data_IF_107900141707
#
_entry.id   IF_107900141707
#
_cell.length_a   1.000
_cell.length_b   1.000
_cell.length_c   1.000
_cell.angle_alpha   90.00
_cell.angle_beta   90.00
_cell.angle_gamma   90.00
#
_symmetry.space_group_name_H-M   'P 1'
#
loop_
_entity.id
_entity.type
_entity.pdbx_description
1 polymer ?
#
# COMPACT_ATOMS: atom_id res chain seq x y z
N UNK A 1 -25.95 5.20 1.27
CA UNK A 1 -24.69 3.90 1.63
C UNK A 1 -23.84 4.03 1.04
N UNK A 2 -22.20 3.89 1.73
CA UNK A 2 -20.99 4.36 1.60
C UNK A 2 -20.45 3.26 0.73
N UNK A 3 -19.98 4.02 -0.56
CA UNK A 3 -18.99 2.33 -1.53
C UNK A 3 -18.29 1.99 -0.50
N UNK A 4 -17.82 0.84 -1.07
CA UNK A 4 -17.04 -0.44 -0.47
C UNK A 4 -15.24 0.45 -0.24
N UNK A 5 -15.28 0.98 -1.18
CA UNK A 5 -13.94 2.35 -0.96
C UNK A 5 -13.80 3.00 -0.13
N UNK A 6 -15.09 3.85 -0.26
CA UNK A 6 -15.18 5.09 1.08
C UNK A 6 -14.76 3.77 2.66
N UNK A 7 -15.77 3.07 2.81
CA UNK A 7 -15.63 2.01 3.79
C UNK A 7 -14.41 1.77 4.62
N UNK A 8 -13.32 1.48 3.06
CA UNK A 8 -11.84 0.82 3.29
C UNK A 8 -11.07 2.11 3.48
N UNK A 9 -11.29 3.25 3.04
CA UNK A 9 -10.23 4.50 3.70
C UNK A 9 -10.69 4.95 4.89
N UNK A 10 -12.19 5.01 5.42
CA UNK A 10 -12.51 5.07 6.60
C UNK A 10 -11.91 4.24 7.83
N UNK A 11 -12.02 3.35 7.29
CA UNK A 11 -11.59 1.98 8.14
C UNK A 11 -9.72 2.02 8.08
N UNK A 12 -8.73 1.99 7.10
CA UNK A 12 -7.42 2.98 7.31
C UNK A 12 -7.71 4.11 8.52
N UNK A 13 -8.62 5.18 8.15
CA UNK A 13 -8.26 6.47 8.82
C UNK A 13 -8.29 5.68 10.22
N UNK A 14 -9.53 4.81 10.57
CA UNK A 14 -9.82 4.20 11.78
C UNK A 14 -8.62 3.79 12.60
N UNK A 15 -7.65 3.19 11.87
CA UNK A 15 -6.38 2.98 12.67
C UNK A 15 -5.29 3.83 12.70
N UNK A 16 -4.77 4.62 12.24
CA UNK A 16 -3.65 5.80 12.77
C UNK A 16 -4.19 6.93 12.59
N UNK A 17 -5.49 7.47 12.20
CA UNK A 17 -6.36 8.70 12.35
C UNK A 17 -6.36 9.48 10.85
N UNK A 18 -7.34 9.95 10.35
CA UNK A 18 -7.25 11.09 9.53
C UNK A 18 -6.43 11.78 9.35
N UNK A 19 -5.42 12.56 8.68
CA UNK A 19 -4.38 13.54 8.87
C UNK A 19 -4.34 14.27 7.83
N UNK A 20 -5.27 15.65 8.04
CA UNK A 20 -5.19 16.58 7.24
C UNK A 20 -4.19 16.77 6.25
N UNK A 21 -4.73 17.01 4.76
CA UNK A 21 -3.01 17.23 3.60
C UNK A 21 -2.78 15.76 3.68
N UNK A 22 -2.43 14.40 4.24
CA UNK A 22 -2.35 13.26 3.78
C UNK A 22 -2.85 12.41 3.76
N UNK A 23 -2.40 11.00 3.24
CA UNK A 23 -3.01 9.84 2.57
C UNK A 23 -3.60 9.01 4.06
N UNK A 24 -5.07 8.42 3.64
CA UNK A 24 -5.14 7.62 4.79
C UNK A 24 -4.02 6.48 5.02
N UNK A 25 -3.63 5.74 3.93
CA UNK A 25 -2.62 4.39 3.91
C UNK A 25 -1.48 5.85 3.12
N UNK A 26 0.05 4.94 3.42
CA UNK A 26 1.13 5.88 2.46
C UNK A 26 1.43 7.13 2.88
N UNK A 27 0.81 7.29 4.33
CA UNK A 27 0.86 9.20 4.38
C UNK A 27 2.31 9.90 4.35
N UNK A 28 3.00 9.42 4.91
CA UNK A 28 4.46 9.53 4.85
C UNK A 28 5.23 9.18 2.94
N UNK A 29 5.77 9.91 2.44
CA UNK A 29 7.01 9.58 1.60
C UNK A 29 7.18 11.11 0.74
N UNK A 30 7.94 10.47 0.08
CA UNK A 30 9.00 11.62 -0.75
C UNK A 30 8.88 11.09 -2.77
N UNK A 31 8.57 12.13 -3.34
CA UNK A 31 8.76 12.07 -4.66
C UNK A 31 10.13 12.54 -5.82
N UNK A 32 10.38 11.38 -6.22
CA UNK A 32 11.77 11.92 -7.11
C UNK A 32 10.89 12.16 -8.42
N UNK A 33 11.34 12.97 -9.02
CA UNK A 33 11.78 12.88 -10.91
C UNK A 33 12.97 11.79 -11.38
N UNK A 34 12.45 11.47 -12.37
CA UNK A 34 14.00 10.36 -13.48
C UNK A 34 13.02 10.21 -14.60
N UNK A 35 14.20 9.24 -15.38
CA UNK A 35 13.89 8.83 -16.31
C UNK A 35 13.82 7.42 -16.09
N UNK A 36 12.94 6.61 -17.34
CA UNK A 36 13.02 5.15 -17.17
C UNK A 36 13.31 4.56 -18.65
N UNK A 37 14.68 3.98 -18.83
CA UNK A 37 14.96 3.37 -19.83
C UNK A 37 14.77 2.07 -20.14
N UNK A 38 13.63 1.20 -20.57
CA UNK A 38 13.41 -0.04 -20.98
C UNK A 38 14.63 -0.91 -21.68
N UNK A 39 14.92 -2.21 -21.49
CA UNK A 39 15.88 -2.94 -22.15
C UNK A 39 14.99 -3.96 -23.04
N UNK A 40 13.51 -3.43 -23.54
CA UNK A 40 12.65 -4.49 -24.33
C UNK A 40 12.38 -5.35 -24.42
N UNK A 41 11.23 -6.05 -24.66
CA UNK A 41 10.43 -7.27 -24.59
C UNK A 41 9.42 -7.68 -25.24
N UNK A 42 9.61 -9.35 -26.23
CA UNK A 42 8.68 -9.82 -26.66
C UNK A 42 7.44 -9.80 -25.86
N UNK A 43 7.22 -9.74 -24.74
CA UNK A 43 6.02 -10.25 -24.36
C UNK A 43 4.95 -9.21 -24.11
N UNK A 44 4.59 -7.96 -24.26
CA UNK A 44 3.94 -7.15 -24.22
C UNK A 44 4.07 -5.91 -25.04
N UNK A 45 2.78 -5.16 -25.55
CA UNK A 45 3.28 -3.97 -26.31
C UNK A 45 3.47 -2.61 -25.81
N UNK A 46 3.33 -2.63 -24.14
CA UNK A 46 3.47 -1.92 -23.51
C UNK A 46 4.37 -0.71 -24.12
N UNK A 47 3.97 0.90 -24.22
CA UNK A 47 4.98 1.80 -25.00
C UNK A 47 6.33 1.80 -23.47
N UNK A 48 5.92 1.84 -22.66
CA UNK A 48 7.00 2.39 -21.41
C UNK A 48 8.07 1.00 -21.21
N UNK A 49 7.48 -0.30 -21.84
CA UNK A 49 8.83 -1.30 -21.63
C UNK A 49 9.38 -1.63 -23.09
N UNK A 50 8.88 -1.10 -24.25
CA UNK A 50 9.37 -1.09 -25.52
C UNK A 50 9.90 0.42 -26.56
N UNK A 51 9.26 1.41 -25.94
CA UNK A 51 9.70 2.51 -26.55
C UNK A 51 11.13 2.94 -26.08
N UNK A 52 11.34 4.25 -26.29
CA UNK A 52 11.97 5.23 -26.33
C UNK A 52 12.40 5.08 -24.46
N UNK A 53 13.56 5.94 -23.65
CA UNK A 53 13.25 6.15 -22.15
C UNK A 53 12.13 7.64 -22.25
N UNK A 54 11.31 6.80 -21.07
CA UNK A 54 10.41 7.87 -20.64
C UNK A 54 10.52 8.25 -19.19
N UNK A 55 10.18 9.91 -19.53
CA UNK A 55 10.07 10.56 -17.92
C UNK A 55 8.93 9.59 -16.98
N UNK A 56 9.33 9.64 -15.66
CA UNK A 56 8.95 9.10 -14.56
C UNK A 56 8.48 10.21 -13.40
N UNK A 57 7.76 9.72 -12.56
CA UNK A 57 7.45 10.34 -11.19
C UNK A 57 7.79 9.46 -10.32
N UNK A 58 8.38 9.01 -9.12
CA UNK A 58 8.41 7.88 -8.40
C UNK A 58 8.39 8.47 -7.30
N UNK A 59 7.15 7.86 -6.37
CA UNK A 59 6.92 8.06 -4.99
C UNK A 59 7.05 6.81 -4.22
N UNK A 60 8.42 6.83 -3.32
CA UNK A 60 8.25 5.85 -1.71
C UNK A 60 7.73 6.51 -0.38
N UNK A 61 7.08 5.96 0.27
CA UNK A 61 6.79 6.04 1.46
C UNK A 61 6.40 4.34 2.68
N UNK A 62 6.13 4.98 3.41
CA UNK A 62 6.01 3.94 4.89
C UNK A 62 4.94 3.26 4.21
N UNK A 63 4.25 2.38 5.00
CA UNK A 63 3.11 1.71 4.83
C UNK A 63 1.87 2.30 5.53
N UNK A 64 1.87 2.74 6.96
CA UNK A 64 1.47 3.17 7.89
C UNK A 64 0.92 4.64 7.30
N UNK A 65 -0.37 4.84 8.08
CA UNK A 65 -1.69 6.23 7.71
C UNK A 65 -0.91 7.22 8.79
N UNK A 66 0.12 7.16 9.92
CA UNK A 66 0.80 7.92 10.31
C UNK A 66 2.09 9.23 9.93
N UNK A 67 1.65 10.40 9.32
CA UNK A 67 2.44 11.19 8.72
C UNK A 67 4.00 11.01 9.67
N UNK A 68 3.91 11.00 10.95
CA UNK A 68 5.03 11.61 11.92
C UNK A 68 5.66 10.28 12.10
N UNK A 69 5.45 8.95 11.18
CA UNK A 69 6.42 7.57 11.46
C UNK A 69 7.68 7.97 11.10
N UNK A 70 8.73 7.36 11.58
CA UNK A 70 10.17 7.47 11.56
C UNK A 70 10.74 6.38 10.17
N UNK A 71 11.15 6.95 9.62
CA UNK A 71 11.70 5.80 8.34
C UNK A 71 12.28 4.73 8.74
N UNK A 72 12.95 4.37 9.47
CA UNK A 72 13.42 3.06 10.27
C UNK A 72 12.28 2.33 10.90
N UNK A 73 11.09 2.72 10.80
CA UNK A 73 10.09 2.01 11.48
C UNK A 73 9.71 0.51 10.55
N UNK A 74 9.72 -0.50 11.45
CA UNK A 74 9.32 -1.90 10.63
C UNK A 74 8.00 -1.76 9.79
N UNK A 75 7.56 -1.44 9.07
CA UNK A 75 6.81 -1.35 8.18
C UNK A 75 7.18 -1.99 6.30
N UNK A 76 5.92 -2.58 5.48
CA UNK A 76 6.05 -2.51 4.10
C UNK A 76 6.69 -1.07 3.90
N UNK A 77 6.94 -0.97 2.59
CA UNK A 77 7.49 0.55 1.91
C UNK A 77 6.69 0.41 0.63
N UNK A 78 6.36 1.75 0.32
CA UNK A 78 5.83 1.07 -1.32
C UNK A 78 6.74 2.21 -2.08
N UNK A 79 6.40 1.53 -3.28
CA UNK A 79 7.04 2.18 -4.58
C UNK A 79 6.27 2.42 -5.49
N UNK A 80 5.66 3.69 -5.67
CA UNK A 80 4.22 3.76 -6.86
C UNK A 80 5.60 4.72 -8.13
N UNK A 81 4.83 4.71 -9.56
CA UNK A 81 6.06 4.42 -10.87
C UNK A 81 4.84 5.65 -11.50
N UNK A 82 4.83 6.84 -12.18
CA UNK A 82 3.82 7.61 -12.51
C UNK A 82 5.29 7.11 -14.15
N UNK A 83 4.78 6.72 -14.97
CA UNK A 83 4.97 6.58 -16.68
C UNK A 83 4.24 7.55 -17.22
N UNK A 84 5.15 8.45 -18.23
CA UNK A 84 4.71 9.45 -19.14
C UNK A 84 4.91 9.46 -20.16
N UNK A 85 3.95 8.73 -20.84
CA UNK A 85 4.34 7.67 -22.27
C UNK A 85 4.05 9.09 -23.27
N UNK A 86 4.90 9.08 -24.13
CA UNK A 86 4.53 9.91 -25.75
C UNK A 86 3.50 10.41 -26.27
N UNK A 87 2.38 9.21 -26.23
CA UNK A 87 1.13 9.56 -26.99
C UNK A 87 0.49 10.24 -25.47
N UNK A 88 0.95 11.37 -24.49
CA UNK A 88 0.17 12.10 -23.92
C UNK A 88 -0.25 10.71 -22.64
N UNK A 89 -0.49 9.81 -22.84
CA UNK A 89 -1.05 8.47 -21.50
C UNK A 89 -0.47 8.49 -20.35
N UNK A 90 -0.75 7.78 -19.44
CA UNK A 90 0.09 7.60 -18.33
C UNK A 90 -0.18 6.23 -17.89
N UNK A 91 0.82 5.62 -17.01
CA UNK A 91 0.19 4.56 -16.61
C UNK A 91 0.95 4.55 -15.31
N UNK A 92 0.48 4.15 -14.33
CA UNK A 92 0.71 3.93 -12.49
C UNK A 92 0.93 2.40 -12.22
N UNK A 93 2.39 2.37 -11.76
CA UNK A 93 2.63 1.06 -11.43
C UNK A 93 3.07 0.93 -9.81
N UNK A 94 1.62 0.62 -8.98
CA UNK A 94 1.72 1.25 -7.55
C UNK A 94 2.21 -0.14 -6.78
N UNK A 95 3.43 -0.07 -6.23
CA UNK A 95 4.02 -1.38 -5.64
C UNK A 95 4.01 -1.48 -3.89
N UNK A 96 4.59 -2.46 -3.66
CA UNK A 96 4.85 -2.63 -1.93
C UNK A 96 6.55 -3.23 -1.95
N UNK A 97 7.37 -3.07 -0.92
CA UNK A 97 8.19 -4.60 -1.04
C UNK A 97 7.72 -5.46 -0.15
N UNK A 98 6.47 -5.94 -0.02
CA UNK A 98 5.75 -7.19 0.33
C UNK A 98 5.84 -8.14 -1.01
N UNK A 99 6.39 -9.09 -0.83
CA UNK A 99 6.40 -10.19 -1.51
C UNK A 99 5.20 -10.96 -2.15
N UNK A 100 3.81 -10.75 -1.07
CA UNK A 100 2.59 -11.08 -1.11
C UNK A 100 1.52 -10.09 -0.17
N UNK A 101 0.38 -9.91 -0.82
CA UNK A 101 -0.17 -8.92 0.46
C UNK A 101 -1.57 -10.20 1.25
N UNK A 102 -1.68 -9.54 2.46
CA UNK A 102 -2.08 -10.02 3.47
C UNK A 102 -3.67 -11.00 3.67
N UNK A 103 -4.44 -10.52 2.47
CA UNK A 103 -5.73 -10.94 2.07
C UNK A 103 -6.09 -10.63 0.73
N UNK A 104 -6.52 -11.43 -0.21
CA UNK A 104 -6.94 -12.02 -1.38
C UNK A 104 -8.16 -10.71 -2.22
N UNK A 105 -9.10 -10.72 -1.09
CA UNK A 105 -10.51 -9.64 -1.57
C UNK A 105 -10.21 -7.90 -0.92
N UNK A 106 -10.86 -7.11 -1.88
CA UNK A 106 -11.45 -5.95 -0.94
C UNK A 106 -12.30 -6.45 0.19
N UNK A 107 -13.09 -7.23 0.94
CA UNK A 107 -13.90 -6.96 1.62
C UNK A 107 -12.68 -8.01 2.72
N UNK A 108 -12.23 -8.68 3.29
CA UNK A 108 -11.04 -9.27 3.44
C UNK A 108 -10.15 -8.31 4.01
N UNK A 109 -9.59 -7.13 3.26
CA UNK A 109 -8.85 -6.15 3.41
C UNK A 109 -9.60 -5.30 4.04
N UNK A 110 -10.98 -4.46 4.64
CA UNK A 110 -11.81 -4.18 5.18
C UNK A 110 -11.74 -4.29 6.70
N UNK A 111 -12.77 -5.74 6.43
CA UNK A 111 -12.59 -7.01 7.90
C UNK A 111 -10.99 -6.59 8.57
N UNK A 112 -9.52 -7.25 8.04
CA UNK A 112 -8.80 -6.94 8.19
C UNK A 112 -8.33 -5.55 9.15
N UNK A 113 -8.77 -4.12 8.22
CA UNK A 113 -8.45 -3.27 8.80
C UNK A 113 -9.17 -2.83 9.71
N UNK A 114 -10.54 -3.11 10.04
CA UNK A 114 -11.21 -3.09 11.41
C UNK A 114 -10.47 -4.04 12.36
N UNK A 115 -10.58 -5.17 12.02
CA UNK A 115 -9.95 -5.86 13.20
C UNK A 115 -8.43 -5.08 14.04
N UNK A 116 -7.60 -4.15 13.13
CA UNK A 116 -6.39 -4.16 13.94
C UNK A 116 -7.36 -2.28 14.46
N UNK A 117 -7.91 -1.85 14.14
CA UNK A 117 -8.62 -0.77 14.79
C UNK A 117 -7.81 -0.45 16.85
N UNK A 118 -7.32 0.57 16.77
CA UNK A 118 -6.82 0.40 18.52
C UNK A 118 -7.88 0.52 19.55
N UNK A 119 -7.53 0.25 20.51
CA UNK A 119 -8.64 -0.24 21.87
C UNK A 119 -8.70 2.20 22.01
N UNK A 120 -9.90 2.23 22.19
CA UNK A 120 -10.08 3.69 22.52
C UNK A 120 -9.14 4.05 24.15
N UNK A 121 -9.58 2.71 25.14
CA UNK A 121 -8.91 3.32 25.93
C UNK A 121 -7.22 3.06 25.79
N UNK A 122 -7.08 1.68 25.40
CA UNK A 122 -5.32 1.76 25.48
C UNK A 122 -4.67 2.35 24.66
N UNK A 123 -5.23 3.09 23.30
CA UNK A 123 -4.09 2.82 22.24
C UNK A 123 -3.83 1.79 21.47
N UNK A 124 -3.68 0.65 21.77
CA UNK A 124 -2.94 -0.59 21.25
C UNK A 124 -3.96 -1.41 20.11
N UNK A 125 -3.82 -2.20 19.38
CA UNK A 125 -4.09 -3.07 18.78
C UNK A 125 -4.66 -3.96 19.85
N UNK A 126 -5.95 -4.78 19.81
CA UNK A 126 -6.88 -5.65 19.91
C UNK A 126 -6.12 -7.20 19.59
N UNK A 127 -5.53 -7.91 20.03
CA UNK A 127 -4.85 -8.81 19.56
C UNK A 127 -5.72 -10.10 19.55
N UNK A 128 -6.71 -10.33 20.14
CA UNK A 128 -7.82 -10.94 20.40
C UNK A 128 -8.67 -11.07 18.38
N UNK A 129 -9.15 -9.31 18.15
CA UNK A 129 -9.42 -9.56 16.91
C UNK A 129 -8.47 -9.79 16.34
N UNK A 130 -7.46 -9.37 16.18
CA UNK A 130 -6.72 -9.87 15.23
C UNK A 130 -6.60 -11.31 14.86
N UNK A 131 -6.07 -12.30 16.12
CA UNK A 131 -6.52 -13.82 16.47
C UNK A 131 -7.61 -14.34 15.41
N UNK A 132 -8.93 -13.50 15.70
CA UNK A 132 -10.02 -14.21 15.35
C UNK A 132 -9.79 -13.95 13.76
N UNK A 133 -9.37 -13.03 13.01
CA UNK A 133 -9.25 -12.84 11.86
C UNK A 133 -8.67 -13.87 11.21
N UNK A 134 -6.82 -14.18 11.75
CA UNK A 134 -6.20 -14.76 11.15
C UNK A 134 -6.23 -16.45 11.49
N UNK A 135 -7.01 -17.12 12.37
CA UNK A 135 -7.97 -18.20 12.53
C UNK A 135 -9.40 -18.05 11.33
N UNK A 136 -9.97 -17.70 10.71
CA UNK A 136 -11.01 -17.52 9.56
C UNK A 136 -10.30 -17.54 8.66
N UNK A 137 -9.23 -16.89 8.69
CA UNK A 137 -8.33 -17.03 7.28
C UNK A 137 -6.86 -17.34 7.23
N UNK A 138 -6.35 -18.16 7.20
CA UNK A 138 -5.15 -19.08 7.72
C UNK A 138 -4.57 -18.79 6.49
N UNK A 139 -4.85 -18.20 5.38
CA UNK A 139 -4.11 -18.10 4.43
C UNK A 139 -3.09 -16.63 4.70
N UNK A 140 -3.73 -15.92 5.43
CA UNK A 140 -3.04 -14.54 5.86
C UNK A 140 -1.58 -14.94 6.51
N UNK A 141 -1.87 -15.86 6.98
CA UNK A 141 -0.77 -16.31 7.98
C UNK A 141 0.74 -16.25 7.28
N UNK A 142 1.21 -16.85 5.81
CA UNK A 142 2.15 -16.59 5.53
C UNK A 142 2.83 -15.58 5.39
N UNK A 143 2.07 -14.53 4.82
CA UNK A 143 2.10 -12.98 4.04
C UNK A 143 2.27 -12.06 5.21
N UNK A 144 1.88 -12.60 6.47
CA UNK A 144 2.02 -11.96 7.59
C UNK A 144 2.91 -11.76 7.98
N UNK A 145 3.64 -13.50 8.40
CA UNK A 145 4.93 -13.88 8.93
C UNK A 145 6.05 -13.49 8.27
N UNK A 146 5.90 -12.94 6.88
CA UNK A 146 6.69 -12.66 5.62
C UNK A 146 6.82 -11.11 6.13
N UNK A 147 5.92 -9.92 6.31
CA UNK A 147 6.26 -8.85 6.64
C UNK A 147 6.23 -8.70 7.90
N UNK A 148 6.44 -9.61 9.24
CA UNK A 148 6.87 -9.14 10.39
C UNK A 148 8.66 -9.43 10.31
N UNK A 149 8.73 -10.51 9.28
CA UNK A 149 10.28 -10.57 9.33
C UNK A 149 10.90 -10.23 8.45
N UNK A 150 10.50 -9.04 8.13
CA UNK A 150 11.36 -8.27 6.57
C UNK A 150 12.00 -7.03 7.57
#
# INVERSE_FOLDING_TARGET
>A
MDTLAEQVVDAINDVAGAHAGHRAAHAKGTLMAGTFAPSGTSLTTAPHLNGDPVPVTVRFSNGGGDPGVPDYAREGRGMAVKFYLPDGRRTDVVMLTLPCFFVRTVDDFLEFTRARKPDPKTGQPDLERVGAFVSAHPEAVPPIQAALGA
#
